data_IF_043318190977
#
_entry.id   IF_043318190977
#
_cell.length_a   1.000
_cell.length_b   1.000
_cell.length_c   1.000
_cell.angle_alpha   90.00
_cell.angle_beta   90.00
_cell.angle_gamma   90.00
#
_symmetry.space_group_name_H-M   'P 1'
#
loop_
_entity.id
_entity.type
_entity.pdbx_description
1 polymer ?
#
# COMPACT_ATOMS: atom_id res chain seq x y z
N UNK A 1 22.96 -5.12 19.70
CA UNK A 1 22.82 -5.21 19.26
C UNK A 1 22.12 -4.90 18.82
N UNK A 2 22.46 -4.60 18.32
CA UNK A 2 22.09 -3.86 18.04
C UNK A 2 20.67 -3.72 17.09
N UNK A 3 20.05 -4.11 16.98
CA UNK A 3 19.24 -4.29 15.97
C UNK A 3 18.29 -4.24 16.93
N UNK A 4 18.38 -4.23 17.81
CA UNK A 4 17.32 -3.96 18.28
C UNK A 4 16.47 -2.61 18.28
N UNK A 5 17.06 -1.73 17.30
CA UNK A 5 16.64 -0.59 16.83
C UNK A 5 15.76 -0.37 15.55
N UNK A 6 15.27 -1.79 15.09
CA UNK A 6 14.67 -2.46 14.05
C UNK A 6 13.52 -2.85 14.41
N UNK A 7 12.20 -2.22 13.84
CA UNK A 7 11.29 -2.87 14.61
C UNK A 7 10.96 -4.22 14.00
N UNK A 8 10.44 -4.93 14.65
CA UNK A 8 9.94 -6.64 13.77
C UNK A 8 9.19 -6.86 12.88
N UNK A 9 9.88 -7.12 11.79
CA UNK A 9 9.19 -7.50 10.55
C UNK A 9 8.04 -8.18 10.85
N UNK A 10 6.97 -7.94 10.03
CA UNK A 10 5.73 -8.89 10.32
C UNK A 10 5.02 -9.06 8.73
N UNK A 11 4.69 -10.14 8.77
CA UNK A 11 4.19 -10.67 7.47
C UNK A 11 2.62 -10.65 7.60
N UNK A 12 1.96 -9.88 6.40
CA UNK A 12 0.46 -10.53 6.02
C UNK A 12 0.04 -11.68 5.56
N UNK A 13 -0.53 -11.86 5.71
CA UNK A 13 -1.45 -13.02 4.53
C UNK A 13 -2.20 -12.51 3.71
N UNK A 14 -2.83 -12.93 2.48
CA UNK A 14 -3.51 -12.31 2.01
C UNK A 14 -5.03 -11.65 2.71
N UNK A 15 -5.63 -12.23 3.44
CA UNK A 15 -7.04 -11.87 3.94
C UNK A 15 -6.60 -10.31 5.06
N UNK A 16 -5.77 -10.34 5.55
CA UNK A 16 -5.46 -9.08 5.75
C UNK A 16 -4.67 -7.56 5.02
N UNK A 17 -4.10 -8.27 3.78
CA UNK A 17 -3.66 -7.49 3.14
C UNK A 17 -5.29 -6.91 2.26
N UNK A 18 -5.65 -7.28 2.05
CA UNK A 18 -7.27 -7.15 1.47
C UNK A 18 -8.08 -6.28 2.48
N UNK A 19 -7.55 -6.82 3.94
CA UNK A 19 -8.36 -5.87 4.81
C UNK A 19 -7.56 -4.54 5.13
N UNK A 20 -6.28 -4.54 4.90
CA UNK A 20 -5.40 -3.34 5.04
C UNK A 20 -5.66 -2.62 4.17
N UNK A 21 -5.74 -2.60 3.15
CA UNK A 21 -5.89 -1.96 1.84
C UNK A 21 -7.21 -1.60 1.51
N UNK A 22 -8.31 -2.17 1.93
CA UNK A 22 -9.75 -2.36 1.09
C UNK A 22 -9.71 -2.81 -0.33
N UNK A 23 -9.04 -3.41 -0.84
CA UNK A 23 -8.64 -4.19 -2.47
C UNK A 23 -9.07 -4.89 -2.21
N UNK A 24 -9.71 -5.75 -3.55
CA UNK A 24 -10.61 -6.91 -3.31
C UNK A 24 -8.94 -7.82 -3.67
N UNK A 25 -9.14 -9.50 -3.76
CA UNK A 25 -8.21 -9.96 -4.38
C UNK A 25 -7.66 -9.66 -5.50
N UNK A 26 -8.73 -10.01 -6.57
CA UNK A 26 -8.02 -9.89 -7.73
C UNK A 26 -7.79 -8.63 -8.20
N UNK A 27 -8.15 -7.37 -7.67
CA UNK A 27 -7.83 -5.94 -7.84
C UNK A 27 -5.98 -5.77 -6.88
N UNK A 28 -5.83 -6.70 -6.16
CA UNK A 28 -4.11 -6.76 -5.63
C UNK A 28 -3.94 -7.38 -6.50
N UNK A 29 -3.66 -8.54 -7.62
CA UNK A 29 -2.99 -9.44 -8.20
C UNK A 29 -3.33 -8.60 -9.57
N UNK A 30 -4.12 -7.76 -9.82
CA UNK A 30 -3.76 -7.09 -11.24
C UNK A 30 -2.77 -5.48 -10.50
N UNK A 31 -2.56 -5.11 -9.67
CA UNK A 31 -1.64 -4.14 -9.65
C UNK A 31 -0.41 -4.79 -9.28
N UNK A 32 -0.56 -5.95 -8.95
CA UNK A 32 1.25 -6.39 -8.67
C UNK A 32 1.83 -6.68 -9.95
N UNK A 33 0.77 -7.25 -10.77
CA UNK A 33 0.96 -7.51 -12.27
C UNK A 33 1.54 -5.79 -12.50
N UNK A 34 1.05 -5.94 -12.87
CA UNK A 34 1.46 -3.88 -13.39
C UNK A 34 2.35 -3.34 -12.61
N UNK A 35 3.00 -3.84 -11.41
CA UNK A 35 4.24 -3.59 -10.79
C UNK A 35 3.66 -2.31 -9.81
N UNK A 36 2.57 -2.41 -9.82
CA UNK A 36 2.16 -1.20 -8.74
C UNK A 36 1.79 -1.07 -7.30
N UNK A 37 2.15 -2.32 -7.03
CA UNK A 37 1.65 -2.88 -5.59
C UNK A 37 2.58 -4.40 -4.75
N UNK A 38 3.11 -3.96 -3.64
CA UNK A 38 4.10 -4.82 -3.11
C UNK A 38 4.05 -6.36 -3.70
N UNK A 39 5.49 -6.99 -3.84
CA UNK A 39 4.98 -8.36 -3.76
C UNK A 39 5.43 -9.25 -2.71
N UNK A 40 5.02 -10.60 -2.63
CA UNK A 40 4.76 -10.89 -1.30
C UNK A 40 5.91 -11.72 -1.10
N UNK A 41 6.52 -12.42 -0.26
CA UNK A 41 7.09 -13.08 -0.17
C UNK A 41 7.14 -14.57 0.23
N UNK A 42 8.00 -15.57 -0.23
CA UNK A 42 7.55 -17.03 -0.19
C UNK A 42 7.86 -17.27 1.21
N UNK A 43 7.14 -17.83 2.06
CA UNK A 43 7.28 -18.40 3.53
C UNK A 43 7.70 -19.86 3.67
N UNK A 44 7.47 -20.28 2.54
CA UNK A 44 7.90 -22.20 2.66
C UNK A 44 6.48 -22.25 2.05
N UNK A 45 6.89 -23.64 1.64
CA UNK A 45 5.90 -23.97 0.23
C UNK A 45 5.12 -23.80 -0.08
N UNK A 46 3.56 -23.49 -0.05
CA UNK A 46 3.50 -22.94 -0.67
C UNK A 46 2.71 -21.32 -0.54
N UNK A 47 3.00 -20.90 0.92
CA UNK A 47 2.61 -19.93 1.95
C UNK A 47 3.72 -18.52 1.25
N UNK A 48 2.32 -17.66 1.18
CA UNK A 48 3.42 -16.33 1.19
C UNK A 48 2.87 -15.44 1.94
N UNK A 49 3.47 -14.01 2.28
CA UNK A 49 3.01 -13.32 2.82
C UNK A 49 3.56 -11.66 2.93
N UNK A 50 3.01 -10.59 2.80
CA UNK A 50 3.81 -9.54 2.51
C UNK A 50 4.41 -8.63 3.61
N UNK A 51 5.21 -8.46 3.91
CA UNK A 51 5.76 -7.51 5.10
C UNK A 51 4.84 -5.89 5.04
N UNK A 52 4.40 -6.35 6.08
CA UNK A 52 3.66 -5.44 6.83
C UNK A 52 4.19 -3.73 6.47
N UNK A 53 5.18 -3.73 6.79
CA UNK A 53 5.68 -2.28 6.02
C UNK A 53 5.96 -2.15 4.81
N UNK A 54 5.91 -2.56 3.69
CA UNK A 54 5.63 -2.57 2.75
C UNK A 54 3.88 -2.30 1.86
N UNK A 55 3.44 -2.86 2.63
CA UNK A 55 1.83 -2.79 2.87
C UNK A 55 1.78 -1.20 3.21
N UNK A 56 1.96 -0.90 4.36
CA UNK A 56 1.74 0.27 5.43
C UNK A 56 2.11 1.71 4.47
N UNK A 57 3.24 1.53 3.77
CA UNK A 57 3.86 2.16 3.25
C UNK A 57 3.06 2.73 1.49
N UNK A 58 2.70 1.79 1.07
CA UNK A 58 1.99 1.97 0.35
C UNK A 58 0.61 2.56 0.12
N UNK A 59 0.11 1.70 0.94
CA UNK A 59 -1.18 2.58 1.72
C UNK A 59 -1.15 4.43 1.97
N UNK A 60 -0.37 4.57 2.87
CA UNK A 60 0.41 5.65 2.96
C UNK A 60 0.90 6.67 1.55
N UNK A 61 1.11 5.71 0.96
CA UNK A 61 1.95 6.48 -0.55
C UNK A 61 0.40 6.78 -1.47
N UNK A 62 -0.41 6.12 -1.30
CA UNK A 62 -2.03 5.77 -1.94
C UNK A 62 -2.76 7.31 -1.08
N UNK A 63 -2.13 7.46 0.02
CA UNK A 63 -3.37 8.79 0.46
C UNK A 63 -2.51 9.82 -0.14
N UNK A 64 -1.02 9.70 0.02
CA UNK A 64 -0.49 11.34 -0.42
C UNK A 64 -0.61 11.40 -1.80
N UNK A 65 -0.70 10.44 -2.22
CA UNK A 65 -0.78 10.89 -3.98
C UNK A 65 -2.42 11.18 -4.30
N UNK A 66 -3.18 10.51 -3.65
CA UNK A 66 -5.12 10.92 -3.63
C UNK A 66 -4.56 12.23 -3.36
N UNK A 67 -4.30 12.94 -1.73
CA UNK A 67 -4.92 14.22 -1.84
C UNK A 67 -4.17 15.00 -2.45
N UNK A 68 -2.84 14.84 -2.80
CA UNK A 68 -1.66 15.56 -3.88
C UNK A 68 -2.67 15.85 -5.04
N UNK A 69 -3.48 15.30 -5.41
CA UNK A 69 -3.94 15.13 -6.59
C UNK A 69 -5.49 16.19 -6.59
N UNK A 70 -5.84 15.61 -5.23
CA UNK A 70 -7.19 16.04 -5.07
C UNK A 70 -6.79 18.04 -4.56
N UNK A 71 -5.50 17.99 -4.20
CA UNK A 71 -5.23 19.62 -3.78
C UNK A 71 -5.10 20.40 -5.22
N UNK A 72 -4.18 19.72 -6.04
CA UNK A 72 -3.81 20.35 -6.96
C UNK A 72 -5.62 20.71 -7.80
N UNK A 73 -6.37 19.93 -7.87
CA UNK A 73 -7.50 19.94 -8.30
C UNK A 73 -8.22 20.93 -8.13
N UNK A 74 -8.23 20.97 -6.42
CA UNK A 74 -8.60 22.53 -5.53
C UNK A 74 -8.16 22.99 -6.17
N UNK A 75 -6.41 23.29 -5.82
CA UNK A 75 -6.49 24.88 -6.61
C UNK A 75 -6.49 25.58 -7.67
N UNK A 76 -6.46 24.28 -8.71
CA UNK A 76 -6.62 24.68 -9.92
C UNK A 76 -8.63 25.40 -9.87
N UNK A 77 -9.50 24.49 -9.25
CA UNK A 77 -10.63 25.00 -9.19
C UNK A 77 -10.49 25.83 -8.00
N UNK A 78 -10.18 26.36 -7.36
CA UNK A 78 -10.17 27.04 -6.31
C UNK A 78 -9.77 28.49 -6.74
N UNK A 79 -8.63 28.43 -7.68
CA UNK A 79 -8.24 29.20 -8.56
C UNK A 79 -9.34 29.62 -9.01
N UNK A 80 -10.04 28.98 -9.01
CA UNK A 80 -11.79 28.86 -9.50
C UNK A 80 -12.23 28.72 -8.40
N UNK A 81 -12.09 28.98 -7.53
CA UNK A 81 -12.78 29.04 -6.92
C UNK A 81 -13.23 28.38 -6.21
N UNK A 82 -12.52 28.20 -6.58
CA UNK A 82 -12.97 27.45 -6.15
C UNK A 82 -13.33 26.58 -6.25
N UNK A 83 -13.68 26.29 -6.39
CA UNK A 83 -14.23 25.57 -6.46
C UNK A 83 -14.38 24.78 -6.54
#
# INVERSE_FOLDING_TARGET
>A
MEQRTNPPTRFLRLPEVMERTGLSRSTIYVRMAAGCFPRPVALGGRAVGWIEAEVDEWVRNRIAESRFEDARADGRVEAAPGG
#
